data_IF_950680815982
#
_entry.id   IF_950680815982
#
_cell.length_a   1.000
_cell.length_b   1.000
_cell.length_c   1.000
_cell.angle_alpha   90.00
_cell.angle_beta   90.00
_cell.angle_gamma   90.00
#
_symmetry.space_group_name_H-M   'P 1'
#
loop_
_entity.id
_entity.type
_entity.pdbx_description
1 polymer ?
#
# COMPACT_ATOMS: atom_id res chain seq x y z
N UNK A 1 48.14 -4.75 -1.39
CA UNK A 1 46.97 -5.75 -1.29
C UNK A 1 45.69 -5.59 -0.04
N UNK A 2 45.39 -4.27 -0.60
CA UNK A 2 44.42 -3.41 0.77
C UNK A 2 43.43 -3.41 0.24
N UNK A 3 42.62 -3.21 -1.01
CA UNK A 3 41.68 -2.38 -1.67
C UNK A 3 40.19 -3.83 -1.92
N UNK A 4 40.96 -5.12 -1.82
CA UNK A 4 39.72 -6.28 -2.25
C UNK A 4 39.00 -6.50 -0.65
N UNK A 5 39.37 -6.21 0.53
CA UNK A 5 38.77 -6.44 2.16
C UNK A 5 37.66 -5.67 2.04
N UNK A 6 37.82 -4.70 1.35
CA UNK A 6 36.80 -3.55 1.74
C UNK A 6 35.28 -3.99 1.30
N UNK A 7 35.26 -4.71 0.12
CA UNK A 7 33.83 -4.79 -0.89
C UNK A 7 33.12 -6.27 0.17
N UNK A 8 33.90 -6.87 0.62
CA UNK A 8 33.47 -7.80 1.59
C UNK A 8 32.61 -7.32 2.65
N UNK A 9 33.03 -6.20 3.28
CA UNK A 9 32.62 -5.99 4.69
C UNK A 9 30.99 -4.89 4.07
N UNK A 10 31.06 -4.53 2.99
CA UNK A 10 29.70 -3.70 2.23
C UNK A 10 29.24 -5.07 2.27
N UNK A 11 29.28 -6.06 1.76
CA UNK A 11 28.08 -7.10 1.30
C UNK A 11 27.39 -7.66 2.68
N UNK A 12 28.27 -7.95 3.77
CA UNK A 12 27.88 -8.05 5.09
C UNK A 12 26.98 -7.17 5.61
N UNK A 13 26.80 -5.86 5.53
CA UNK A 13 25.83 -5.16 6.20
C UNK A 13 24.79 -5.04 5.23
N UNK A 14 24.69 -5.80 4.56
CA UNK A 14 23.31 -6.02 3.42
C UNK A 14 22.34 -6.63 4.00
N UNK A 15 22.81 -8.10 5.17
CA UNK A 15 21.86 -8.64 5.91
C UNK A 15 20.97 -7.65 6.55
N UNK A 16 19.89 -7.03 5.81
CA UNK A 16 18.92 -6.02 6.54
C UNK A 16 18.30 -7.11 7.52
N UNK A 17 17.84 -6.72 8.52
CA UNK A 17 17.14 -7.92 9.49
C UNK A 17 15.64 -7.48 9.20
N UNK A 18 15.19 -8.05 7.60
CA UNK A 18 13.74 -8.46 7.59
C UNK A 18 13.90 -9.68 8.53
N UNK A 19 13.30 -9.09 9.94
CA UNK A 19 12.89 -10.24 10.64
C UNK A 19 11.32 -10.95 10.11
N UNK A 20 11.87 -11.62 9.25
CA UNK A 20 10.30 -12.64 8.64
C UNK A 20 9.52 -12.98 9.39
N UNK A 21 8.10 -12.36 9.11
CA UNK A 21 6.58 -12.61 10.03
C UNK A 21 6.57 -14.13 9.62
N UNK A 22 6.49 -15.06 11.20
CA UNK A 22 6.40 -15.99 11.73
C UNK A 22 4.92 -16.38 11.21
N UNK A 23 4.68 -17.48 9.97
CA UNK A 23 3.30 -18.53 9.71
C UNK A 23 3.44 -18.83 10.62
N UNK A 24 1.77 -18.84 11.03
CA UNK A 24 1.22 -19.42 12.12
C UNK A 24 -0.17 -20.39 11.85
N UNK A 25 -0.39 -21.72 11.77
CA UNK A 25 -1.68 -22.23 11.46
C UNK A 25 -2.41 -22.33 12.46
N UNK A 26 -3.24 -21.49 12.44
CA UNK A 26 -4.30 -21.16 13.53
C UNK A 26 -5.51 -22.28 13.29
N UNK A 27 -5.93 -22.74 12.16
CA UNK A 27 -6.93 -24.00 12.31
C UNK A 27 -6.58 -24.85 11.01
N UNK A 28 -7.12 -25.95 10.25
CA UNK A 28 -6.44 -26.48 9.07
C UNK A 28 -6.52 -26.24 8.12
N UNK A 29 -7.76 -25.24 8.03
CA UNK A 29 -7.89 -24.49 6.36
C UNK A 29 -7.33 -22.89 6.81
N UNK A 30 -7.05 -22.26 7.90
CA UNK A 30 -6.44 -21.10 8.12
C UNK A 30 -5.08 -20.65 8.57
N UNK A 31 -4.23 -19.66 8.04
CA UNK A 31 -3.31 -19.41 8.96
C UNK A 31 -2.97 -17.58 8.72
N UNK A 32 -2.06 -17.26 9.60
CA UNK A 32 -1.65 -15.96 9.41
C UNK A 32 -0.21 -15.51 10.07
N UNK A 33 0.55 -14.79 9.98
CA UNK A 33 1.87 -14.34 10.10
C UNK A 33 1.83 -13.72 11.19
N UNK A 34 2.17 -13.82 12.22
CA UNK A 34 3.40 -12.56 13.28
C UNK A 34 4.54 -12.07 12.93
N UNK A 35 4.54 -10.87 13.57
CA UNK A 35 5.66 -10.33 13.67
C UNK A 35 7.03 -11.43 14.49
N UNK A 36 6.53 -12.06 15.72
CA UNK A 36 7.24 -12.87 16.47
C UNK A 36 6.66 -14.19 16.62
N UNK A 37 7.56 -14.90 16.81
CA UNK A 37 6.36 -16.26 17.24
C UNK A 37 5.43 -15.80 18.69
N UNK A 38 3.98 -16.40 18.10
CA UNK A 38 3.17 -15.92 19.12
C UNK A 38 2.92 -17.20 20.39
N UNK A 39 2.12 -16.68 21.63
CA UNK A 39 1.94 -17.10 22.52
C UNK A 39 0.82 -18.18 21.95
N UNK A 40 0.50 -19.36 22.65
CA UNK A 40 -0.80 -20.43 22.46
C UNK A 40 -1.78 -19.78 23.90
N UNK A 41 -2.68 -19.59 24.28
CA UNK A 41 -3.88 -19.43 25.09
C UNK A 41 -5.22 -20.07 24.61
N UNK A 42 -5.49 -21.83 25.23
CA UNK A 42 -6.82 -22.15 24.71
C UNK A 42 -7.51 -22.25 26.48
N UNK A 43 -8.74 -21.85 26.07
CA UNK A 43 -9.53 -21.55 27.13
C UNK A 43 -10.77 -22.82 26.67
N UNK A 44 -11.68 -23.40 28.08
CA UNK A 44 -12.77 -24.40 27.45
C UNK A 44 -13.67 -23.08 26.57
N UNK A 45 -13.57 -22.14 25.87
CA UNK A 45 -14.16 -21.32 24.97
C UNK A 45 -13.54 -20.50 23.38
N UNK A 46 -12.31 -20.77 24.00
CA UNK A 46 -12.15 -19.81 22.81
C UNK A 46 -9.79 -20.21 22.51
N UNK A 47 -9.77 -20.51 21.41
CA UNK A 47 -7.80 -20.82 21.50
C UNK A 47 -7.68 -19.09 20.93
N UNK A 48 -6.97 -18.46 21.81
CA UNK A 48 -6.12 -17.29 21.69
C UNK A 48 -4.71 -17.01 21.15
N UNK A 49 -4.14 -16.60 20.15
CA UNK A 49 -2.70 -16.44 19.46
C UNK A 49 -2.28 -15.11 19.31
N UNK A 50 -1.43 -14.88 20.28
CA UNK A 50 -1.32 -13.49 20.71
C UNK A 50 0.36 -13.09 21.08
N UNK A 51 0.84 -12.15 20.01
CA UNK A 51 2.36 -11.76 19.89
C UNK A 51 2.19 -9.84 20.54
N UNK A 52 3.36 -9.74 20.72
CA UNK A 52 3.73 -8.26 20.94
C UNK A 52 5.35 -7.83 19.76
N UNK A 53 5.49 -6.80 19.47
CA UNK A 53 6.37 -6.21 18.98
C UNK A 53 6.83 -4.38 20.07
N UNK A 54 7.42 -3.78 19.44
CA UNK A 54 7.67 -2.38 19.14
C UNK A 54 6.40 -1.79 19.35
N UNK A 55 5.27 -1.89 18.04
CA UNK A 55 4.81 -1.57 16.92
C UNK A 55 3.21 -1.28 17.25
N UNK A 56 2.78 -2.95 17.76
CA UNK A 56 1.65 -2.96 18.54
C UNK A 56 1.35 -5.17 19.03
N UNK A 57 0.25 -5.09 19.57
CA UNK A 57 0.11 -6.14 20.03
C UNK A 57 -0.76 -6.29 18.82
N UNK A 58 -0.54 -7.81 18.27
CA UNK A 58 -1.27 -8.73 17.26
C UNK A 58 -2.02 -10.09 18.18
N UNK A 59 -3.57 -10.00 17.89
CA UNK A 59 -4.12 -11.09 18.36
C UNK A 59 -5.41 -11.93 17.51
N UNK A 60 -5.21 -12.94 17.52
CA UNK A 60 -6.09 -13.88 16.81
C UNK A 60 -7.23 -14.80 18.27
N UNK A 61 -8.12 -14.35 18.03
CA UNK A 61 -8.99 -15.51 18.90
C UNK A 61 -9.81 -16.51 18.15
N UNK A 62 -9.96 -17.32 18.36
CA UNK A 62 -11.03 -18.30 17.61
C UNK A 62 -11.80 -19.17 18.42
N UNK A 63 -13.32 -18.78 18.36
CA UNK A 63 -14.55 -19.83 18.61
C UNK A 63 -15.00 -20.44 17.92
N UNK A 64 -14.44 -21.55 18.42
CA UNK A 64 -15.72 -22.68 17.62
C UNK A 64 -16.38 -23.16 18.07
N UNK A 65 -17.68 -22.84 17.42
CA UNK A 65 -19.07 -23.58 17.40
C UNK A 65 -19.49 -24.30 17.44
N UNK A 66 -20.67 -25.48 18.28
CA UNK A 66 -21.01 -26.40 18.32
C UNK A 66 -22.00 -27.15 16.95
N UNK A 67 -22.14 -27.98 16.29
CA UNK A 67 -22.80 -28.38 15.03
C UNK A 67 -24.00 -27.97 15.50
N UNK A 68 -24.61 -28.26 16.45
CA UNK A 68 -26.13 -27.56 16.38
C UNK A 68 -26.08 -26.59 16.63
N UNK A 69 -24.70 -25.18 17.15
CA UNK A 69 -24.97 -23.75 16.65
C UNK A 69 -24.78 -23.27 15.14
N UNK A 70 -23.74 -23.66 14.27
CA UNK A 70 -23.33 -24.02 13.46
C UNK A 70 -24.17 -24.25 12.59
N UNK A 71 -25.27 -25.03 12.19
CA UNK A 71 -26.44 -25.74 11.64
C UNK A 71 -27.65 -25.08 11.77
N UNK A 72 -27.74 -24.06 12.54
CA UNK A 72 -28.79 -23.13 12.49
C UNK A 72 -28.43 -21.53 12.14
N UNK A 73 -26.80 -21.47 11.62
CA UNK A 73 -26.55 -20.53 11.00
C UNK A 73 -27.16 -20.42 9.48
N UNK A 74 -27.85 -19.45 9.18
CA UNK A 74 -27.86 -18.66 7.52
C UNK A 74 -26.78 -18.15 7.14
N UNK A 75 -26.51 -17.23 5.72
CA UNK A 75 -26.36 -16.90 5.26
C UNK A 75 -26.69 -15.15 5.66
N UNK A 76 -28.12 -15.18 6.11
CA UNK A 76 -28.50 -13.72 6.65
C UNK A 76 -28.49 -13.79 7.65
N UNK A 77 -27.79 -14.57 8.53
CA UNK A 77 -27.74 -14.39 10.19
C UNK A 77 -26.01 -13.43 10.42
N UNK A 78 -25.07 -14.81 9.37
CA UNK A 78 -23.71 -13.53 9.41
C UNK A 78 -23.59 -12.67 9.75
N UNK A 79 -24.53 -11.59 9.39
CA UNK A 79 -24.43 -10.15 9.49
C UNK A 79 -24.20 -9.56 11.17
N UNK A 80 -25.70 -10.59 11.68
CA UNK A 80 -25.45 -9.95 12.91
C UNK A 80 -24.61 -11.02 14.00
N UNK A 81 -24.10 -12.20 13.48
CA UNK A 81 -22.93 -12.60 14.37
C UNK A 81 -21.78 -11.99 14.61
N UNK A 82 -20.88 -10.75 13.39
CA UNK A 82 -20.62 -9.76 12.89
C UNK A 82 -20.85 -8.85 14.20
N UNK A 83 -22.07 -7.96 13.82
CA UNK A 83 -22.06 -7.12 15.11
C UNK A 83 -22.42 -7.77 16.23
N UNK A 84 -22.72 -8.75 16.89
CA UNK A 84 -22.40 -9.13 18.00
C UNK A 84 -21.31 -9.33 18.87
N UNK A 85 -20.45 -9.76 17.95
CA UNK A 85 -18.68 -9.74 18.38
C UNK A 85 -18.50 -8.44 17.75
N UNK A 86 -18.58 -7.21 17.14
CA UNK A 86 -18.18 -6.25 17.59
C UNK A 86 -18.69 -4.95 18.68
N UNK A 87 -19.91 -5.48 19.18
CA UNK A 87 -20.61 -4.89 20.01
C UNK A 87 -20.17 -5.49 21.33
N UNK A 88 -19.64 -6.87 21.33
CA UNK A 88 -19.02 -7.19 22.29
C UNK A 88 -17.60 -6.57 23.31
N UNK A 89 -17.07 -6.35 21.61
CA UNK A 89 -15.15 -5.74 22.13
C UNK A 89 -15.50 -4.52 21.79
N UNK A 90 -16.72 -3.59 21.78
CA UNK A 90 -17.12 -1.86 22.15
C UNK A 90 -17.27 -2.08 23.09
N UNK A 91 -18.19 -2.72 24.33
CA UNK A 91 -18.74 -2.57 24.83
C UNK A 91 -18.16 -3.28 26.15
N UNK A 92 -17.32 -4.49 26.19
CA UNK A 92 -15.97 -4.78 27.23
C UNK A 92 -14.88 -3.51 27.45
N UNK A 93 -14.79 -2.95 26.07
CA UNK A 93 -13.38 -1.81 26.48
C UNK A 93 -13.70 -0.31 26.59
N UNK A 94 -15.87 -0.09 26.44
CA UNK A 94 -16.37 0.68 26.92
C UNK A 94 -16.22 2.01 25.54
N UNK A 95 -15.30 1.63 24.49
CA UNK A 95 -15.11 2.13 23.48
C UNK A 95 -16.30 2.90 22.78
N UNK A 96 -15.68 3.90 21.62
CA UNK A 96 -16.51 4.45 20.50
C UNK A 96 -15.96 3.84 19.40
N UNK A 97 -17.04 3.38 18.77
CA UNK A 97 -16.87 2.93 17.28
C UNK A 97 -17.03 4.41 16.31
N UNK A 98 -15.62 3.85 15.68
CA UNK A 98 -15.40 5.45 14.18
C UNK A 98 -15.69 4.48 13.10
N UNK A 99 -15.51 3.04 12.65
CA UNK A 99 -15.88 2.28 11.29
C UNK A 99 -16.09 1.15 11.26
N UNK A 100 -17.17 0.70 10.79
CA UNK A 100 -17.39 -0.75 10.41
C UNK A 100 -17.48 -0.96 9.31
N UNK A 101 -16.83 -1.24 8.51
CA UNK A 101 -16.78 -1.61 7.36
C UNK A 101 -17.11 -3.42 6.96
N UNK A 102 -18.34 -3.91 5.46
CA UNK A 102 -17.99 -4.88 5.23
C UNK A 102 -16.70 -4.97 4.47
N UNK A 103 -16.28 -6.21 4.29
CA UNK A 103 -15.13 -6.99 3.56
C UNK A 103 -15.16 -8.13 2.85
N UNK A 104 -14.65 -8.03 1.87
CA UNK A 104 -14.57 -10.31 1.08
C UNK A 104 -12.86 -10.66 1.45
N UNK A 105 -12.08 -12.20 2.17
CA UNK A 105 -11.51 -12.37 1.98
C UNK A 105 -11.87 -13.58 0.96
N UNK A 106 -10.77 -13.53 0.09
CA UNK A 106 -11.72 -15.08 -1.32
C UNK A 106 -12.86 -15.14 -1.38
N UNK A 107 -13.95 -14.13 -1.68
CA UNK A 107 -15.62 -13.76 -1.56
C UNK A 107 -15.93 -14.78 -0.38
N UNK A 108 -15.37 -14.86 0.45
CA UNK A 108 -16.39 -14.71 2.22
C UNK A 108 -16.14 -13.10 2.74
N UNK A 109 -17.71 -12.88 3.25
CA UNK A 109 -18.07 -11.88 3.62
C UNK A 109 -17.44 -12.08 4.95
N UNK A 110 -16.43 -10.73 5.26
CA UNK A 110 -15.98 -10.11 6.74
C UNK A 110 -16.48 -9.28 7.20
N UNK A 111 -15.92 -8.34 8.39
CA UNK A 111 -15.87 -7.22 8.80
C UNK A 111 -14.65 -6.39 9.22
N UNK A 112 -14.36 -5.65 8.83
CA UNK A 112 -13.31 -4.82 9.43
C UNK A 112 -13.53 -3.45 10.49
N UNK A 113 -13.37 -3.65 12.06
CA UNK A 113 -13.67 -2.31 12.65
C UNK A 113 -12.57 -1.65 12.85
N UNK A 114 -12.64 -0.23 13.50
CA UNK A 114 -11.93 0.80 13.96
C UNK A 114 -12.57 0.98 15.19
N UNK A 115 -12.44 1.35 16.24
CA UNK A 115 -12.81 1.43 17.65
C UNK A 115 -11.95 2.25 18.75
N UNK A 116 -12.28 3.56 19.16
CA UNK A 116 -11.34 3.75 20.16
C UNK A 116 -11.34 3.26 21.79
N UNK A 117 -11.06 2.47 21.95
CA UNK A 117 -11.37 2.07 23.54
C UNK A 117 -11.04 2.86 24.19
N UNK A 118 -11.65 3.74 25.77
CA UNK A 118 -11.35 4.40 26.97
C UNK A 118 -10.04 4.38 27.35
N UNK A 119 -9.13 5.59 27.58
CA UNK A 119 -8.38 5.74 27.90
C UNK A 119 -7.30 4.59 28.93
N UNK A 120 -6.90 3.91 28.76
CA UNK A 120 -5.74 2.77 29.80
C UNK A 120 -4.35 2.98 29.34
N UNK A 121 -3.35 3.44 30.49
CA UNK A 121 -2.17 3.90 30.78
C UNK A 121 -1.24 3.02 30.40
N UNK A 122 -1.88 1.42 30.04
CA UNK A 122 -1.49 -0.11 29.82
C UNK A 122 -1.74 -0.48 28.46
N UNK A 123 -3.08 -0.19 28.27
CA UNK A 123 -3.13 -0.57 26.09
C UNK A 123 -3.55 0.68 25.43
N UNK A 124 -3.68 0.37 24.32
CA UNK A 124 -3.97 1.69 23.05
C UNK A 124 -5.33 1.68 23.18
N UNK A 125 -5.94 3.07 22.94
CA UNK A 125 -7.27 3.25 22.77
C UNK A 125 -7.73 3.16 21.52
N UNK A 126 -6.42 3.54 20.28
CA UNK A 126 -7.50 3.09 18.82
C UNK A 126 -6.78 1.64 18.96
N UNK A 127 -7.42 0.52 18.02
CA UNK A 127 -7.94 -0.75 18.01
C UNK A 127 -8.56 -1.06 16.68
N UNK A 128 -7.94 -1.53 16.26
CA UNK A 128 -8.90 -2.24 14.45
C UNK A 128 -9.06 -3.77 15.03
N UNK A 129 -9.92 -4.65 14.16
CA UNK A 129 -10.23 -5.93 14.77
C UNK A 129 -10.92 -6.07 13.18
N UNK A 130 -10.79 -7.67 13.01
CA UNK A 130 -11.53 -8.01 11.53
C UNK A 130 -12.16 -9.37 12.67
N UNK A 131 -13.10 -9.60 11.90
CA UNK A 131 -14.19 -10.80 11.96
C UNK A 131 -14.34 -11.39 11.01
N UNK A 132 -14.28 -12.74 11.09
CA UNK A 132 -15.14 -13.51 10.02
C UNK A 132 -15.77 -15.00 10.57
N UNK A 133 -16.72 -15.22 9.59
CA UNK A 133 -17.45 -16.95 10.53
C UNK A 133 -16.73 -17.32 9.37
N UNK A 134 -16.20 -18.83 9.35
CA UNK A 134 -16.08 -19.50 8.55
C UNK A 134 -15.83 -21.37 9.46
N UNK A 135 -16.43 -22.35 8.34
CA UNK A 135 -16.07 -23.31 8.61
C UNK A 135 -16.22 -23.92 10.23
N UNK A 136 -17.68 -23.12 10.35
CA UNK A 136 -18.53 -23.23 12.51
C UNK A 136 -17.40 -22.38 13.36
N UNK A 137 -15.74 -21.75 12.72
CA UNK A 137 -15.23 -20.80 13.55
C UNK A 137 -15.70 -19.31 13.02
N UNK A 138 -15.80 -18.79 14.52
CA UNK A 138 -15.78 -16.68 14.48
C UNK A 138 -14.18 -16.95 14.91
N UNK A 139 -13.52 -16.16 14.07
CA UNK A 139 -12.16 -15.92 13.85
C UNK A 139 -12.17 -14.34 13.89
N UNK A 140 -11.51 -13.91 15.29
CA UNK A 140 -11.39 -12.38 15.43
C UNK A 140 -9.99 -12.19 15.28
N UNK A 141 -9.29 -11.28 14.41
CA UNK A 141 -8.02 -11.06 14.16
C UNK A 141 -8.23 -9.37 14.17
N UNK A 142 -6.99 -9.14 15.82
CA UNK A 142 -7.10 -7.84 16.64
C UNK A 142 -5.36 -7.22 15.98
N UNK A 143 -5.73 -6.37 15.89
CA UNK A 143 -4.53 -5.04 15.55
C UNK A 143 -4.40 -3.93 16.99
N UNK A 144 -3.77 -3.38 17.25
CA UNK A 144 -3.65 -2.98 18.71
C UNK A 144 -2.48 -2.21 18.76
N UNK A 145 -2.22 -0.51 18.10
CA UNK A 145 -1.11 -0.20 17.82
C UNK A 145 -0.37 0.62 18.78
N UNK A 146 0.84 0.27 19.51
CA UNK A 146 1.85 0.95 20.19
C UNK A 146 1.90 2.56 19.99
N UNK A 147 2.12 2.65 19.04
CA UNK A 147 2.67 4.26 17.78
C UNK A 147 1.44 4.66 17.87
N UNK A 148 1.59 6.27 17.42
CA UNK A 148 0.17 6.91 17.05
C UNK A 148 1.08 7.64 15.47
N UNK A 149 2.05 6.86 14.97
CA UNK A 149 2.30 7.37 13.92
C UNK A 149 1.43 6.53 12.80
N UNK A 150 1.09 7.38 12.38
CA UNK A 150 -0.37 6.81 11.22
C UNK A 150 0.12 5.82 10.61
N UNK A 151 1.04 6.22 9.51
CA UNK A 151 2.02 5.90 8.42
C UNK A 151 2.51 4.16 8.73
N UNK A 152 3.30 3.90 10.13
CA UNK A 152 3.52 2.77 10.69
C UNK A 152 2.40 2.12 10.94
N UNK A 153 1.48 2.57 11.42
CA UNK A 153 0.33 2.12 12.04
C UNK A 153 -0.15 1.00 11.11
N UNK A 154 -0.61 1.52 9.55
CA UNK A 154 -1.34 1.33 8.80
C UNK A 154 -0.11 0.60 7.93
N UNK A 155 1.03 0.54 7.79
CA UNK A 155 1.56 -0.24 7.28
C UNK A 155 1.63 -1.69 8.28
N UNK A 156 1.96 -1.69 9.08
CA UNK A 156 2.04 -2.71 10.62
C UNK A 156 0.29 -3.39 10.37
N UNK A 157 -0.75 -2.75 10.03
CA UNK A 157 -2.30 -3.41 10.28
C UNK A 157 -2.07 -4.26 9.05
N UNK A 158 -1.91 -3.39 8.03
CA UNK A 158 -2.45 -3.89 6.54
C UNK A 158 -1.19 -4.97 6.09
N UNK A 159 0.27 -5.22 6.70
CA UNK A 159 1.08 -6.34 6.53
C UNK A 159 -0.08 -7.53 7.90
N UNK A 160 -0.19 -7.20 8.61
CA UNK A 160 -0.66 -8.47 9.84
C UNK A 160 -2.15 -8.96 9.09
N UNK A 161 -2.84 -7.66 8.57
CA UNK A 161 -4.08 -8.25 7.93
C UNK A 161 -4.69 -8.98 6.71
N UNK A 162 -3.65 -8.98 5.80
CA UNK A 162 -3.02 -9.36 4.83
C UNK A 162 -2.52 -10.53 4.82
N UNK A 163 -1.73 -10.89 5.83
CA UNK A 163 -1.02 -12.10 5.90
C UNK A 163 -2.08 -13.20 6.21
N UNK A 164 -3.53 -13.03 6.87
CA UNK A 164 -4.38 -13.88 7.02
C UNK A 164 -4.85 -14.53 5.80
N UNK A 165 -4.64 -16.12 5.41
CA UNK A 165 -4.76 -16.92 4.27
C UNK A 165 -5.31 -17.98 4.72
N UNK A 166 -6.72 -18.55 3.67
CA UNK A 166 -7.70 -19.45 3.76
C UNK A 166 -6.85 -20.11 2.80
N UNK A 167 -6.87 -21.98 3.11
CA UNK A 167 -6.50 -22.80 2.41
C UNK A 167 -7.47 -23.20 1.82
N UNK A 168 -8.17 -22.80 0.56
CA UNK A 168 -9.79 -22.95 0.11
C UNK A 168 -9.40 -24.58 -0.31
N UNK A 169 -8.26 -25.32 -0.59
CA UNK A 169 -8.23 -27.11 -0.70
C UNK A 169 -8.99 -27.56 0.26
N UNK A 170 -8.98 -27.36 2.15
CA UNK A 170 -9.58 -27.99 2.86
C UNK A 170 -10.83 -27.19 3.32
N UNK A 171 -11.59 -26.09 3.06
CA UNK A 171 -12.74 -26.07 3.22
C UNK A 171 -13.86 -26.34 2.26
N UNK A 172 -13.56 -27.07 1.69
CA UNK A 172 -14.46 -28.16 0.32
C UNK A 172 -15.11 -29.53 0.82
N UNK A 173 -14.13 -30.62 1.91
CA UNK A 173 -14.19 -31.17 2.77
C UNK A 173 -15.28 -31.32 3.54
N UNK A 174 -16.01 -30.47 4.08
CA UNK A 174 -17.37 -30.29 5.11
C UNK A 174 -18.56 -29.37 5.29
N UNK A 175 -18.33 -28.58 3.92
CA UNK A 175 -19.38 -28.19 3.10
C UNK A 175 -20.79 -28.60 2.27
N UNK A 176 -21.72 -29.91 2.59
CA UNK A 176 -22.54 -30.18 1.93
C UNK A 176 -23.69 -29.10 1.60
N UNK A 177 -23.98 -28.92 0.40
CA UNK A 177 -24.52 -28.07 -0.51
C UNK A 177 -24.43 -26.65 -0.10
N UNK A 178 -23.81 -26.18 -1.63
CA UNK A 178 -23.86 -25.21 -2.71
C UNK A 178 -24.03 -25.18 -3.80
N UNK A 179 -25.20 -25.52 -4.35
CA UNK A 179 -25.67 -25.92 -6.14
C UNK A 179 -24.58 -24.86 -7.20
N UNK A 180 -24.37 -25.90 -7.98
CA UNK A 180 -23.44 -25.42 -8.56
C UNK A 180 -23.94 -24.61 -10.07
N UNK A 181 -23.85 -23.21 -9.96
CA UNK A 181 -23.81 -22.84 -10.62
C UNK A 181 -22.32 -22.11 -11.29
N UNK A 182 -22.29 -23.15 -12.12
CA UNK A 182 -20.64 -23.07 -12.96
C UNK A 182 -20.39 -21.69 -13.58
N UNK A 183 -20.29 -20.74 -13.46
CA UNK A 183 -19.78 -19.23 -14.53
C UNK A 183 -18.29 -19.16 -13.96
N UNK A 184 -17.82 -19.69 -14.82
CA UNK A 184 -16.46 -19.67 -15.60
C UNK A 184 -15.92 -18.17 -15.87
N UNK A 185 -15.37 -17.05 -15.14
CA UNK A 185 -14.88 -16.22 -15.33
C UNK A 185 -14.55 -15.79 -14.17
N UNK A 186 -12.66 -15.51 -13.38
CA UNK A 186 -12.63 -14.34 -12.34
C UNK A 186 -11.10 -14.96 -12.40
N UNK A 187 -10.11 -15.45 -12.85
CA UNK A 187 -9.16 -15.00 -13.28
C UNK A 187 -8.65 -13.97 -13.90
N UNK A 188 -9.80 -13.10 -14.47
CA UNK A 188 -9.42 -12.27 -15.59
C UNK A 188 -9.20 -10.62 -15.12
N UNK A 189 -10.03 -10.92 -13.46
CA UNK A 189 -10.09 -9.07 -13.36
C UNK A 189 -9.02 -8.71 -12.84
N UNK A 190 -8.09 -9.36 -12.09
CA UNK A 190 -6.87 -8.97 -11.81
C UNK A 190 -5.79 -9.12 -12.59
N UNK A 191 -5.60 -9.68 -13.54
CA UNK A 191 -4.57 -9.77 -14.55
C UNK A 191 -5.29 -8.84 -15.54
N UNK A 192 -6.08 -8.47 -15.56
CA UNK A 192 -6.66 -7.62 -16.87
C UNK A 192 -6.41 -6.46 -16.63
N UNK A 193 -6.20 -5.97 -14.75
CA UNK A 193 -5.60 -4.65 -14.60
C UNK A 193 -4.43 -4.16 -14.41
N UNK A 194 -3.50 -5.51 -14.37
CA UNK A 194 -1.92 -5.26 -14.52
C UNK A 194 -1.81 -5.09 -16.26
N UNK A 195 -2.60 -6.07 -16.42
CA UNK A 195 -2.07 -6.10 -18.12
C UNK A 195 -2.52 -5.01 -18.95
N UNK A 196 -3.49 -4.11 -18.54
CA UNK A 196 -3.84 -2.66 -19.00
C UNK A 196 -3.18 -1.60 -18.54
N UNK A 197 -2.34 -1.70 -17.51
CA UNK A 197 -1.33 -0.99 -16.78
C UNK A 197 -0.09 -1.02 -17.60
N UNK A 198 0.20 -1.99 -18.11
CA UNK A 198 1.65 -2.03 -18.98
C UNK A 198 0.97 -1.62 -20.48
N UNK A 199 -0.38 -1.99 -21.35
CA UNK A 199 -0.30 -1.72 -22.35
C UNK A 199 -0.41 -0.28 -22.40
N UNK A 200 -0.89 0.16 -21.16
CA UNK A 200 -1.06 2.32 -21.40
C UNK A 200 0.43 1.94 -21.54
N UNK A 201 1.38 1.53 -20.76
CA UNK A 201 2.55 2.52 -20.18
C UNK A 201 3.53 2.57 -21.48
N UNK A 202 3.11 0.98 -22.39
CA UNK A 202 3.84 1.03 -23.76
C UNK A 202 3.20 2.12 -24.84
N UNK A 203 2.35 2.51 -24.80
CA UNK A 203 1.20 3.31 -25.56
C UNK A 203 1.56 4.79 -25.08
N UNK A 204 1.86 5.11 -24.24
CA UNK A 204 2.42 5.94 -23.58
C UNK A 204 3.85 6.52 -24.10
N UNK A 205 4.75 5.30 -24.03
CA UNK A 205 6.02 5.73 -24.44
C UNK A 205 6.19 5.84 -25.48
N UNK A 206 5.91 4.65 -26.50
CA UNK A 206 5.91 4.86 -27.77
C UNK A 206 5.36 6.18 -28.52
N UNK A 207 4.20 6.80 -27.96
CA UNK A 207 3.56 8.43 -28.02
C UNK A 207 4.61 9.59 -27.95
N UNK A 208 5.68 9.13 -26.65
CA UNK A 208 6.61 10.51 -26.57
C UNK A 208 7.63 10.60 -27.20
N UNK A 209 8.43 9.21 -28.15
CA UNK A 209 8.77 8.69 -28.76
C UNK A 209 8.78 9.18 -30.43
N UNK A 210 7.71 9.26 -30.61
CA UNK A 210 6.72 9.63 -31.95
C UNK A 210 7.05 11.05 -31.69
N UNK A 211 6.62 11.95 -30.66
CA UNK A 211 6.76 13.38 -30.27
C UNK A 211 8.17 13.73 -30.57
N UNK A 212 9.21 13.18 -30.17
CA UNK A 212 10.17 13.13 -30.60
C UNK A 212 10.86 13.01 -32.10
N UNK A 213 10.38 12.23 -32.37
CA UNK A 213 10.91 11.82 -33.85
C UNK A 213 10.26 12.85 -34.92
N UNK A 214 8.90 13.25 -34.04
CA UNK A 214 8.22 14.17 -34.84
C UNK A 214 9.08 15.79 -35.10
N UNK A 215 9.58 15.92 -33.72
CA UNK A 215 9.97 17.05 -33.56
C UNK A 215 11.21 17.15 -34.48
N UNK A 216 12.32 15.92 -34.51
CA UNK A 216 13.38 15.89 -34.93
C UNK A 216 13.57 16.17 -36.51
N UNK A 217 12.17 15.42 -37.73
CA UNK A 217 11.71 15.08 -38.96
C UNK A 217 11.41 16.72 -38.70
N UNK A 218 10.63 17.45 -38.13
CA UNK A 218 10.24 18.93 -38.99
C UNK A 218 11.51 19.87 -38.76
N UNK A 219 12.01 19.63 -37.54
CA UNK A 219 13.58 20.39 -37.63
C UNK A 219 14.18 20.53 -38.81
N UNK A 220 14.42 18.91 -39.44
CA UNK A 220 15.40 18.73 -40.15
C UNK A 220 14.37 18.84 -41.72
N UNK A 221 13.16 18.66 -41.94
CA UNK A 221 12.21 19.43 -43.00
C UNK A 221 12.56 20.41 -43.10
N UNK A 222 12.67 21.55 -41.94
CA UNK A 222 12.75 22.94 -42.35
C UNK A 222 14.72 23.51 -42.71
N UNK A 223 15.55 22.57 -42.74
CA UNK A 223 16.83 22.52 -43.11
C UNK A 223 17.24 21.80 -44.34
N UNK A 224 16.08 21.73 -45.10
CA UNK A 224 16.14 20.95 -46.66
C UNK A 224 15.27 22.32 -47.63
N UNK A 225 15.46 23.06 -47.05
CA UNK A 225 14.87 24.49 -47.91
C UNK A 225 15.52 25.57 -47.73
N UNK A 226 16.56 25.77 -47.76
CA UNK A 226 18.00 26.67 -48.12
C UNK A 226 19.13 26.05 -48.54
N UNK A 227 19.02 26.26 -50.24
CA UNK A 227 20.45 26.22 -50.97
C UNK A 227 20.41 27.27 -51.46
N UNK A 228 21.37 28.10 -52.49
CA UNK A 228 22.22 29.05 -51.87
C UNK A 228 21.91 30.65 -52.99
N UNK A 229 22.13 31.55 -51.87
CA UNK A 229 22.58 32.80 -53.11
C UNK A 229 23.75 33.48 -52.29
N UNK A 230 24.87 33.91 -52.52
CA UNK A 230 26.33 34.68 -52.19
C UNK A 230 25.49 36.02 -52.57
N UNK A 231 27.19 36.16 -51.38
CA UNK A 231 27.64 37.39 -51.55
C UNK A 231 26.66 39.16 -51.39
N UNK A 232 26.86 40.03 -50.52
CA UNK A 232 28.04 40.67 -49.46
C UNK A 232 27.29 41.11 -48.45
N UNK A 233 28.43 41.30 -47.45
CA UNK A 233 28.57 40.97 -46.28
C UNK A 233 28.37 42.69 -45.42
N UNK A 234 27.85 43.16 -44.58
CA UNK A 234 28.13 43.45 -43.71
C UNK A 234 26.93 43.81 -42.36
N UNK A 235 27.28 43.87 -41.31
CA UNK A 235 26.80 43.39 -40.01
C UNK A 235 25.98 44.03 -39.31
N UNK A 236 24.90 43.66 -38.63
CA UNK A 236 24.20 44.08 -37.50
C UNK A 236 24.34 42.59 -36.68
N UNK A 237 25.13 42.86 -35.62
CA UNK A 237 25.32 42.38 -34.39
C UNK A 237 24.15 42.20 -33.30
N UNK A 238 23.78 40.97 -33.61
CA UNK A 238 22.50 41.05 -32.44
C UNK A 238 23.00 40.82 -30.87
N UNK A 239 22.77 41.98 -30.34
CA UNK A 239 22.94 42.92 -29.28
C UNK A 239 23.06 41.83 -28.25
N UNK A 240 24.10 41.19 -27.52
CA UNK A 240 23.55 39.74 -26.33
C UNK A 240 23.60 40.17 -25.13
N UNK A 241 24.28 41.72 -24.55
CA UNK A 241 24.14 42.10 -23.86
C UNK A 241 24.20 43.68 -23.34
N UNK A 242 23.75 44.01 -21.83
CA UNK A 242 23.26 45.56 -21.82
C UNK A 242 23.80 46.01 -20.80
N UNK A 243 24.19 47.12 -20.65
CA UNK A 243 25.17 47.88 -19.83
C UNK A 243 24.08 48.77 -18.80
N UNK A 244 24.12 48.31 -17.28
CA UNK A 244 23.93 48.95 -16.29
C UNK A 244 24.21 50.47 -16.49
N UNK A 245 22.91 51.28 -16.15
CA UNK A 245 22.84 53.08 -16.44
C UNK A 245 23.44 53.21 -14.90
N UNK A 246 23.47 52.48 -13.97
CA UNK A 246 23.76 52.84 -12.64
C UNK A 246 25.37 52.49 -12.21
N UNK A 247 26.38 52.22 -12.64
CA UNK A 247 27.33 51.65 -12.43
C UNK A 247 28.20 51.15 -13.36
N UNK A 248 27.86 50.70 -14.54
CA UNK A 248 28.46 50.35 -15.80
C UNK A 248 29.06 48.98 -15.96
N UNK A 249 28.44 48.13 -15.58
CA UNK A 249 28.29 46.85 -15.26
C UNK A 249 28.09 46.34 -16.17
N UNK A 250 28.49 45.53 -17.30
CA UNK A 250 28.17 44.54 -18.43
C UNK A 250 27.22 43.32 -17.64
N UNK A 251 25.86 43.13 -18.50
CA UNK A 251 25.20 42.39 -17.80
C UNK A 251 24.10 41.49 -19.02
N UNK A 252 23.71 40.31 -19.11
CA UNK A 252 23.06 39.64 -19.56
C UNK A 252 21.53 40.08 -20.42
N UNK A 253 21.12 40.21 -21.27
CA UNK A 253 20.39 40.80 -21.82
C UNK A 253 18.60 40.67 -21.36
N UNK A 254 18.87 39.51 -20.57
CA UNK A 254 17.20 38.97 -20.12
C UNK A 254 17.61 38.94 -18.47
N UNK A 255 18.52 39.69 -18.05
CA UNK A 255 18.57 40.31 -16.50
C UNK A 255 17.79 41.17 -16.40
N UNK A 256 16.77 41.06 -15.22
CA UNK A 256 15.84 42.39 -14.88
C UNK A 256 16.63 42.96 -13.82
N UNK A 257 17.71 42.96 -13.29
CA UNK A 257 18.73 43.20 -12.37
C UNK A 257 19.79 43.30 -12.75
N UNK A 258 20.68 44.34 -12.17
CA UNK A 258 22.00 44.42 -12.21
C UNK A 258 22.50 43.25 -11.44
N UNK A 259 23.30 42.05 -12.17
CA UNK A 259 24.01 41.48 -10.88
C UNK A 259 25.24 42.13 -10.20
N UNK A 260 25.45 43.33 -10.58
CA UNK A 260 26.55 44.16 -9.17
C UNK A 260 26.14 44.69 -8.13
N UNK A 261 25.09 45.47 -9.26
CA UNK A 261 24.75 46.37 -7.69
C UNK A 261 22.86 46.61 -7.78
N UNK A 262 22.31 45.33 -7.91
CA UNK A 262 20.65 45.13 -8.01
C UNK A 262 19.97 46.54 -8.53
N UNK A 263 20.24 47.25 -9.26
CA UNK A 263 19.86 48.25 -10.08
C UNK A 263 18.92 47.31 -11.40
N UNK A 264 17.55 48.36 -11.42
CA UNK A 264 16.56 47.61 -12.42
C UNK A 264 16.94 48.11 -13.68
N UNK A 265 17.22 46.80 -14.74
CA UNK A 265 17.55 47.02 -15.84
C UNK A 265 16.47 47.13 -16.85
N UNK A 266 16.21 48.35 -17.61
CA UNK A 266 14.71 48.42 -18.28
C UNK A 266 15.28 48.00 -19.69
N UNK A 267 14.22 46.97 -20.24
CA UNK A 267 14.68 46.62 -21.47
C UNK A 267 14.08 47.71 -22.95
N UNK A 268 15.08 48.03 -23.53
CA UNK A 268 14.93 48.68 -24.65
C UNK A 268 14.71 47.61 -26.06
#
# INVERSE_FOLDING_TARGET
MTNKLFIIFIFIASITYAQDWVKTDITEFASIDFPVKSELIETQRETVYNAKDEFAYYIVSIRKLTDQQSSQITNEDIPNIYRGVADGAIASSNAELVSMNEIYIHQIPAVELEYNAQSNPDLPSQRFKRIIYLDQNIISIDFWPLTNQKDITNEKKAKYFNSFLINSNDVDKTSATVNQDIDKSNSDFETGLIIGQIIFYVILISFLIGIVFLIRYLIKKNRKKKTPFHNEEQSRAKVTKIICQNCNFENKIETKFCSSCGYELTKV
#
